data_IF_679300604012
#
_entry.id   IF_679300604012
#
_cell.length_a   1.000
_cell.length_b   1.000
_cell.length_c   1.000
_cell.angle_alpha   90.00
_cell.angle_beta   90.00
_cell.angle_gamma   90.00
#
_symmetry.space_group_name_H-M   'P 1'
#
loop_
_entity.id
_entity.type
_entity.pdbx_description
1 polymer ?
#
# COMPACT_ATOMS: atom_id res chain seq x y z
N UNK A 1 -18.76 0.76 -13.45
CA UNK A 1 -18.70 2.69 -13.90
C UNK A 1 -16.63 2.65 -13.57
N UNK A 2 -15.83 2.32 -14.67
CA UNK A 2 -14.38 2.83 -14.80
C UNK A 2 -13.94 3.94 -13.66
N UNK A 3 -14.39 4.13 -12.32
CA UNK A 3 -13.47 5.07 -12.08
C UNK A 3 -12.18 5.38 -12.03
N UNK A 4 -12.01 6.08 -12.56
CA UNK A 4 -10.96 7.15 -13.65
C UNK A 4 -10.00 7.97 -12.61
N UNK A 5 -9.26 7.26 -11.61
CA UNK A 5 -8.72 8.21 -10.42
C UNK A 5 -7.67 8.30 -10.79
N UNK A 6 -7.19 9.19 -11.82
CA UNK A 6 -6.85 10.60 -11.94
C UNK A 6 -6.72 11.72 -11.17
N UNK A 7 -6.86 11.68 -10.05
CA UNK A 7 -6.83 12.38 -8.48
C UNK A 7 -5.17 12.94 -8.92
N UNK A 8 -5.36 14.15 -9.30
CA UNK A 8 -4.33 15.13 -8.69
C UNK A 8 -3.07 14.41 -7.38
N UNK A 9 -1.87 14.08 -7.47
CA UNK A 9 -1.41 13.56 -6.23
C UNK A 9 0.22 14.16 -6.04
N UNK A 10 0.59 14.71 -4.96
CA UNK A 10 1.91 15.23 -5.00
C UNK A 10 2.50 14.78 -3.90
N UNK A 11 3.67 14.35 -4.61
CA UNK A 11 4.86 13.51 -3.79
C UNK A 11 5.15 14.16 -2.95
N UNK A 12 4.79 13.20 -1.71
CA UNK A 12 5.41 14.39 -0.37
C UNK A 12 6.81 13.75 0.52
N UNK A 13 7.04 11.92 0.34
CA UNK A 13 7.83 11.55 0.81
C UNK A 13 8.55 10.42 -0.14
N UNK A 14 9.90 10.16 -0.44
CA UNK A 14 9.99 9.00 -1.40
C UNK A 14 11.16 8.49 -1.01
N UNK A 15 11.18 6.65 -1.56
CA UNK A 15 12.15 5.92 -0.91
C UNK A 15 12.14 5.34 0.45
N UNK A 16 10.92 5.54 1.09
CA UNK A 16 11.60 5.47 2.63
C UNK A 16 11.64 4.08 2.80
N UNK A 17 12.71 3.62 3.67
CA UNK A 17 12.83 2.36 4.26
C UNK A 17 12.29 2.21 5.51
N UNK A 18 11.67 1.45 5.58
CA UNK A 18 10.23 0.82 6.52
C UNK A 18 10.24 -0.96 6.70
N UNK A 19 10.26 -1.39 8.16
CA UNK A 19 9.69 -2.46 8.11
C UNK A 19 7.99 -2.08 8.35
N UNK A 20 6.69 -3.10 7.60
CA UNK A 20 5.43 -3.09 7.55
C UNK A 20 5.33 -4.17 7.29
N UNK A 21 4.11 -4.79 8.72
CA UNK A 21 3.63 -5.43 9.00
C UNK A 21 1.50 -5.58 8.44
N UNK A 22 1.84 -6.66 7.55
CA UNK A 22 0.47 -6.84 6.82
C UNK A 22 -0.64 -7.85 7.58
N UNK A 23 -1.71 -7.37 8.23
CA UNK A 23 -2.84 -8.49 8.91
C UNK A 23 -2.58 -8.71 10.04
N UNK A 24 -0.98 -8.24 10.95
CA UNK A 24 -0.77 -8.57 11.76
C UNK A 24 -0.06 -10.03 11.68
N UNK A 25 0.13 -10.44 10.33
CA UNK A 25 0.67 -11.62 10.06
C UNK A 25 2.40 -11.49 9.36
N UNK A 26 2.09 -10.62 8.36
CA UNK A 26 3.09 -10.88 7.58
C UNK A 26 3.87 -9.74 7.35
N UNK A 27 5.51 -9.91 7.68
CA UNK A 27 6.22 -8.58 8.05
C UNK A 27 7.29 -8.52 6.59
N UNK A 28 7.15 -7.21 6.17
CA UNK A 28 8.19 -7.12 4.77
C UNK A 28 9.15 -5.69 5.11
N UNK A 29 10.38 -5.98 4.79
CA UNK A 29 11.08 -4.94 4.60
C UNK A 29 11.04 -4.33 2.66
N UNK A 30 10.49 -2.93 2.80
CA UNK A 30 9.61 -2.43 2.49
C UNK A 30 10.64 -0.57 1.73
N UNK A 31 10.13 -0.28 0.44
CA UNK A 31 10.51 1.08 0.27
C UNK A 31 9.10 2.04 -0.03
N UNK A 32 8.94 2.65 0.85
CA UNK A 32 7.32 3.26 0.83
C UNK A 32 7.74 5.27 0.71
N UNK A 33 6.85 5.49 -0.42
CA UNK A 33 6.47 6.22 -1.62
C UNK A 33 5.26 7.06 -0.99
N UNK A 34 5.23 8.28 -0.43
CA UNK A 34 4.28 8.99 0.45
C UNK A 34 3.23 9.94 -0.60
N UNK A 35 2.04 10.23 -1.12
CA UNK A 35 1.80 11.09 -2.04
C UNK A 35 0.42 11.60 -1.13
N UNK A 36 0.16 12.53 -1.70
CA UNK A 36 -0.91 13.61 -1.19
C UNK A 36 -1.91 14.02 -2.22
N UNK A 37 -3.10 13.99 -2.24
CA UNK A 37 -4.35 14.51 -2.58
C UNK A 37 -4.85 15.44 -2.61
N UNK A 38 -5.29 16.29 -3.62
CA UNK A 38 -5.68 17.76 -3.55
C UNK A 38 -6.85 17.75 -1.83
N UNK A 39 -7.58 16.66 -1.65
CA UNK A 39 -8.56 16.12 -0.80
C UNK A 39 -7.80 16.04 0.53
N UNK A 40 -6.68 16.08 0.74
CA UNK A 40 -5.29 15.54 1.95
C UNK A 40 -5.63 14.41 2.17
N UNK A 41 -5.79 13.33 1.27
CA UNK A 41 -6.03 11.69 1.30
C UNK A 41 -4.70 11.40 1.19
N UNK A 42 -3.90 10.08 1.82
CA UNK A 42 -2.74 9.68 1.97
C UNK A 42 -3.20 8.61 0.48
N UNK A 43 -2.11 8.46 0.05
CA UNK A 43 -1.96 7.67 -0.99
C UNK A 43 -0.07 6.95 -1.10
N UNK A 44 -0.07 5.39 -0.84
CA UNK A 44 1.12 4.78 -0.31
C UNK A 44 1.56 4.29 -1.50
N UNK A 45 2.88 4.32 -1.98
CA UNK A 45 3.28 3.18 -3.16
C UNK A 45 3.94 2.33 -2.19
N UNK A 46 3.99 1.23 -2.34
CA UNK A 46 4.75 0.14 -1.47
C UNK A 46 5.80 -0.94 -2.18
N UNK A 47 6.73 -0.47 -2.15
CA UNK A 47 7.93 -1.52 -3.03
C UNK A 47 8.38 -2.57 -1.88
N UNK A 48 8.17 -3.73 -2.39
CA UNK A 48 8.21 -4.45 -1.61
C UNK A 48 9.40 -5.10 -2.24
N UNK A 49 10.82 -5.65 -1.52
CA UNK A 49 12.00 -6.01 -1.84
C UNK A 49 12.49 -7.26 -1.15
N UNK A 50 13.65 -7.95 -2.26
CA UNK A 50 14.32 -9.21 -1.79
C UNK A 50 12.66 -9.93 -1.14
N UNK A 51 11.78 -10.38 -2.10
CA UNK A 51 10.43 -11.21 -1.65
C UNK A 51 10.62 -12.79 -2.44
N UNK A 52 10.59 -13.73 -2.21
CA UNK A 52 10.72 -14.94 -2.85
C UNK A 52 9.37 -15.31 -3.48
N UNK A 53 9.18 -16.80 -4.15
CA UNK A 53 8.30 -16.96 -4.84
C UNK A 53 6.90 -17.08 -4.08
N UNK A 54 7.16 -17.67 -2.55
CA UNK A 54 6.06 -17.81 -1.33
C UNK A 54 5.83 -16.31 -0.99
N UNK A 55 6.21 -15.47 -0.85
CA UNK A 55 5.70 -13.68 -0.82
C UNK A 55 4.92 -13.21 -1.83
N UNK A 56 5.20 -13.78 -2.80
CA UNK A 56 4.53 -13.27 -4.13
C UNK A 56 3.28 -14.19 -4.41
N UNK A 57 3.27 -14.93 -4.33
CA UNK A 57 1.80 -15.78 -3.28
C UNK A 57 0.96 -15.21 -2.20
N UNK A 58 1.40 -14.71 -1.36
CA UNK A 58 0.63 -14.30 0.13
C UNK A 58 0.49 -12.88 -0.48
N UNK A 59 1.30 -11.91 -1.21
CA UNK A 59 0.75 -10.87 -1.36
C UNK A 59 0.08 -10.69 -2.68
N UNK A 60 -0.09 -11.34 -3.71
CA UNK A 60 -1.42 -11.89 -4.65
C UNK A 60 -2.31 -12.67 -4.05
N UNK A 61 -2.28 -12.92 -2.92
CA UNK A 61 -4.06 -13.23 -1.92
C UNK A 61 -3.95 -12.04 -1.30
N UNK A 62 -3.01 -11.26 -0.76
CA UNK A 62 -3.61 -9.75 0.15
C UNK A 62 -4.02 -9.17 -0.57
N UNK A 63 -3.60 -8.76 -1.92
CA UNK A 63 -3.85 -7.79 -2.65
C UNK A 63 -5.36 -7.47 -3.05
N UNK A 64 -6.04 -9.41 -2.72
CA UNK A 64 -7.62 -9.19 -3.66
C UNK A 64 -8.38 -9.06 -2.29
N UNK A 65 -7.90 -8.71 -1.15
CA UNK A 65 -8.72 -7.46 0.07
C UNK A 65 -9.22 -6.99 -0.04
N UNK A 66 -10.32 -6.05 0.24
CA UNK A 66 -10.79 -4.67 0.17
C UNK A 66 -10.30 -4.39 0.87
N UNK A 67 -9.71 -4.60 1.77
CA UNK A 67 -9.00 -3.91 3.00
C UNK A 67 -7.69 -4.76 3.80
N UNK A 68 -6.54 -3.95 3.92
CA UNK A 68 -5.71 -4.89 4.13
C UNK A 68 -5.21 -3.82 5.91
N UNK A 69 -5.14 -4.92 7.27
CA UNK A 69 -4.38 -3.91 7.94
C UNK A 69 -3.06 -3.22 7.96
N UNK A 70 -2.62 -2.29 7.95
CA UNK A 70 -1.07 -2.09 7.78
C UNK A 70 -0.80 -1.86 9.07
N UNK A 71 0.60 -2.02 9.53
CA UNK A 71 1.47 -1.59 10.84
C UNK A 71 2.56 -0.94 10.27
N UNK A 72 2.78 0.13 10.88
CA UNK A 72 4.56 0.04 10.80
C UNK A 72 5.36 0.93 12.23
N UNK A 73 6.11 0.88 12.42
CA UNK A 73 6.89 1.91 13.35
C UNK A 73 7.06 2.94 12.84
N UNK A 74 7.62 3.53 11.69
CA UNK A 74 7.37 4.79 10.72
C UNK A 74 5.96 5.56 10.93
N UNK A 75 5.10 4.31 11.01
CA UNK A 75 4.15 5.61 10.42
C UNK A 75 3.86 6.07 12.32
N UNK A 76 4.10 5.31 13.44
CA UNK A 76 3.87 5.57 14.74
C UNK A 76 4.83 6.92 15.03
N UNK A 77 5.95 6.65 14.84
CA UNK A 77 6.93 8.05 15.07
C UNK A 77 7.32 9.22 14.40
N UNK A 78 6.39 9.38 13.01
CA UNK A 78 6.13 10.41 12.07
C UNK A 78 4.34 10.65 12.62
N UNK A 79 3.96 10.40 13.22
CA UNK A 79 2.38 10.46 13.35
C UNK A 79 1.15 10.66 12.28
N UNK A 80 1.80 9.75 11.15
CA UNK A 80 0.96 9.76 10.35
C UNK A 80 -0.56 8.03 11.01
N UNK A 81 -1.64 8.94 11.04
CA UNK A 81 -2.52 8.01 11.40
C UNK A 81 -3.14 6.61 9.90
N UNK A 82 -2.12 6.20 9.13
CA UNK A 82 -2.39 5.03 8.60
C UNK A 82 -2.51 3.67 9.23
N UNK A 83 -3.65 3.25 9.05
CA UNK A 83 -4.15 1.52 10.21
C UNK A 83 -4.04 0.72 8.48
N UNK A 84 -4.90 1.38 7.71
CA UNK A 84 -5.86 0.09 6.41
C UNK A 84 -5.11 0.53 5.31
N UNK A 85 -4.95 -0.51 4.18
CA UNK A 85 -4.67 0.40 2.64
C UNK A 85 -5.77 -1.10 2.00
N UNK A 86 -6.35 -0.06 0.85
CA UNK A 86 -7.07 -1.09 -0.78
C UNK A 86 -6.07 -0.58 -1.51
N UNK A 87 -5.80 -2.12 -2.20
CA UNK A 87 -4.45 -2.00 -3.33
C UNK A 87 -5.16 -1.64 -4.42
N UNK A 88 -4.75 -0.71 -5.19
CA UNK A 88 -5.32 -0.67 -6.43
C UNK A 88 -4.72 -1.09 -7.73
N UNK A 89 -3.93 -0.46 -7.54
CA UNK A 89 -2.67 -0.82 -8.58
C UNK A 89 -1.57 -2.03 -7.73
N UNK A 90 -1.58 -3.19 -8.54
CA UNK A 90 -0.06 -4.73 -7.98
C UNK A 90 0.86 -4.66 -9.62
N UNK A 91 1.90 -4.58 -9.43
CA UNK A 91 2.99 -5.15 -10.33
C UNK A 91 3.39 -6.65 -9.34
N UNK A 92 3.45 -7.40 -9.72
CA UNK A 92 4.37 -8.64 -9.35
C UNK A 92 5.46 -9.47 -10.12
N UNK A 93 6.70 -8.88 -9.69
CA UNK A 93 7.97 -9.56 -10.93
C UNK A 93 8.83 -10.12 -9.63
N UNK A 94 9.21 -11.01 -9.78
CA UNK A 94 10.26 -11.87 -8.74
C UNK A 94 11.47 -11.17 -9.27
N UNK A 95 12.16 -10.63 -8.23
CA UNK A 95 12.21 -10.25 -6.88
C UNK A 95 11.26 -9.38 -6.11
N UNK A 96 10.83 -8.65 -7.01
CA UNK A 96 9.89 -7.67 -6.29
C UNK A 96 8.90 -7.51 -6.70
N UNK A 97 7.98 -6.19 -5.65
CA UNK A 97 6.46 -6.16 -5.80
C UNK A 97 6.02 -4.88 -5.52
N UNK A 98 5.24 -4.78 -6.52
CA UNK A 98 4.71 -3.36 -6.20
C UNK A 98 3.33 -2.75 -5.85
N UNK A 99 2.96 -2.24 -5.02
CA UNK A 99 1.78 -2.18 -4.73
C UNK A 99 1.01 -0.54 -4.07
N UNK A 100 0.00 0.05 -5.43
CA UNK A 100 -0.41 1.34 -5.45
C UNK A 100 -1.50 1.48 -4.27
N UNK A 101 -1.43 2.06 -2.73
CA UNK A 101 -2.76 2.20 -2.42
C UNK A 101 -3.43 2.92 -2.18
N UNK A 102 -4.46 2.91 -1.80
CA UNK A 102 -5.55 4.08 -0.73
C UNK A 102 -5.30 3.78 0.45
N UNK A 103 -4.52 4.77 1.18
CA UNK A 103 -5.11 4.48 2.76
C UNK A 103 -5.95 5.01 3.37
N UNK A 104 -6.83 4.17 4.57
CA UNK A 104 -7.96 4.09 4.91
C UNK A 104 -8.56 4.55 4.72
N UNK A 105 -9.69 3.55 3.30
CA UNK A 105 -10.56 3.82 2.76
C UNK A 105 -11.71 4.00 3.48
N UNK A 106 -12.61 4.61 2.96
CA UNK A 106 -14.01 5.27 4.02
C UNK A 106 -14.87 4.45 3.00
N UNK A 107 -15.93 3.39 3.03
CA UNK A 107 -16.37 2.72 2.44
C UNK A 107 -16.19 1.88 1.60
N UNK A 108 -17.12 1.25 0.95
CA UNK A 108 -17.35 -0.20 -0.28
C UNK A 108 -16.41 0.44 -1.42
N UNK A 109 -15.22 0.40 -1.69
CA UNK A 109 -14.10 0.34 -2.88
C UNK A 109 -14.38 -0.69 -3.89
N UNK A 110 -15.45 -1.57 -3.84
CA UNK A 110 -15.32 -2.62 -4.71
C UNK A 110 -16.34 -2.34 -6.19
N UNK A 111 -15.32 -2.23 -7.06
CA UNK A 111 -16.06 -3.00 -8.25
C UNK A 111 -14.54 -2.28 -8.93
N UNK A 112 -13.45 -3.17 -8.79
CA UNK A 112 -12.07 -3.35 -9.72
C UNK A 112 -12.17 -4.97 -10.28
N UNK A 113 -13.10 -4.37 -11.72
CA UNK A 113 -12.82 -5.96 -13.00
C UNK A 113 -11.70 -5.98 -13.50
#
# INVERSE_FOLDING_TARGET
MKINYDVEKILVQQAVSATINLDNRYDYSVLLDFYLTIGNEFYLEINFRNINLQDIEILNLLCKKPVININSQYFIENNYDIKQIAVYIMELTEPMAKWKCFTNPKGEFWDIK
#
